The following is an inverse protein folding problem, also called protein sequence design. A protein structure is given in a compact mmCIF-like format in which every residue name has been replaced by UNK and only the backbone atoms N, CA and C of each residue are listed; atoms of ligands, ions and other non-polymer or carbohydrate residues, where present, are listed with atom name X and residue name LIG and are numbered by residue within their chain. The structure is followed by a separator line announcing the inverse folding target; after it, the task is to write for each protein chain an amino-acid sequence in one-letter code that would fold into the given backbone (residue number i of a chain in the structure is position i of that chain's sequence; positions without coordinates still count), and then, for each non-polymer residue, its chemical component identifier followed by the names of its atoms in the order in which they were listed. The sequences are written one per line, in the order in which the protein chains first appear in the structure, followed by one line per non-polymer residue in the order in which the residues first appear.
data_IF_192053261633
#
_entry.id   IF_192053261633
#
_cell.length_a   1.000
_cell.length_b   1.000
_cell.length_c   1.000
_cell.angle_alpha   90.00
_cell.angle_beta   90.00
_cell.angle_gamma   90.00
#
_symmetry.space_group_name_H-M   'P 1'
#
loop_
_entity.id
_entity.type
_entity.pdbx_description
1 polymer ?
#
# COMPACT_ATOMS: atom_id res chain seq x y z
N UNK A 1 -56.16 37.54 20.41
CA UNK A 1 -55.64 36.71 19.31
C UNK A 1 -54.12 36.12 19.62
N UNK A 2 -53.99 35.14 20.15
CA UNK A 2 -52.35 34.42 19.63
C UNK A 2 -52.17 34.18 18.34
N UNK A 3 -50.38 34.52 18.74
CA UNK A 3 -49.73 34.48 17.45
C UNK A 3 -49.27 33.13 17.49
N UNK A 4 -49.50 32.55 16.56
CA UNK A 4 -48.59 30.69 16.04
C UNK A 4 -47.65 31.29 15.67
N UNK A 5 -46.29 31.39 16.00
CA UNK A 5 -45.12 31.25 15.52
C UNK A 5 -44.52 29.75 14.58
N UNK A 6 -44.57 29.52 13.47
CA UNK A 6 -44.23 28.17 12.79
C UNK A 6 -43.06 28.39 12.39
N UNK A 7 -42.04 28.04 13.42
CA UNK A 7 -40.69 27.88 13.14
C UNK A 7 -40.26 26.59 11.80
N UNK A 8 -39.87 27.20 10.31
CA UNK A 8 -39.48 26.14 9.22
C UNK A 8 -37.79 25.85 9.61
N UNK A 9 -37.95 24.75 10.33
CA UNK A 9 -36.62 23.33 9.49
C UNK A 9 -36.24 24.11 8.66
N UNK A 10 -35.64 24.68 7.81
CA UNK A 10 -34.81 23.98 6.49
C UNK A 10 -33.73 23.69 6.84
N UNK A 11 -33.99 21.96 6.41
CA UNK A 11 -32.78 20.99 6.46
C UNK A 11 -31.77 21.25 5.71
N UNK A 12 -30.72 21.50 5.56
CA UNK A 12 -30.16 21.89 4.37
C UNK A 12 -29.37 20.52 4.06
N UNK A 13 -29.55 19.80 3.28
CA UNK A 13 -28.66 18.97 2.73
C UNK A 13 -27.32 19.24 2.16
N UNK A 14 -26.59 18.95 2.72
CA UNK A 14 -25.34 19.02 2.57
C UNK A 14 -24.97 18.01 1.40
N UNK A 15 -24.66 18.05 0.39
CA UNK A 15 -24.39 17.73 -0.64
C UNK A 15 -22.51 17.60 -0.19
N UNK A 16 -21.47 16.54 -0.06
CA UNK A 16 -20.85 16.70 -0.37
C UNK A 16 -20.52 16.52 -1.78
N UNK A 17 -19.68 17.28 -1.89
CA UNK A 17 -18.90 17.17 -3.60
C UNK A 17 -17.86 16.47 -3.80
N UNK A 18 -18.57 15.46 -4.64
CA UNK A 18 -18.18 14.14 -5.44
C UNK A 18 -16.76 14.48 -6.38
N UNK A 19 -15.16 14.60 -5.36
CA UNK A 19 -14.57 15.21 -6.27
C UNK A 19 -14.19 14.03 -7.80
N UNK A 20 -14.67 14.76 -8.65
CA UNK A 20 -15.22 14.14 -10.02
C UNK A 20 -13.60 13.85 -10.80
N UNK A 21 -12.77 12.94 -10.71
CA UNK A 21 -11.60 12.54 -10.78
C UNK A 21 -11.43 11.53 -12.20
N UNK A 22 -10.63 11.87 -13.33
CA UNK A 22 -10.35 10.77 -14.13
C UNK A 22 -9.35 9.50 -13.95
N UNK A 23 -9.57 8.94 -14.90
CA UNK A 23 -8.65 7.36 -14.75
C UNK A 23 -7.77 7.80 -15.20
N UNK A 24 -6.25 8.00 -14.81
CA UNK A 24 -5.16 8.39 -15.98
C UNK A 24 -4.15 7.13 -16.22
N UNK A 25 -4.11 5.82 -15.32
CA UNK A 25 -3.50 5.22 -15.64
C UNK A 25 -4.27 3.89 -14.84
N UNK A 26 -4.07 2.40 -15.63
CA UNK A 26 -4.57 1.62 -14.88
C UNK A 26 -3.78 0.27 -15.24
N UNK A 27 -3.67 -0.62 -14.34
CA UNK A 27 -3.06 -2.00 -14.50
C UNK A 27 -4.74 -2.80 -14.22
N UNK A 28 -4.90 -3.52 -14.97
CA UNK A 28 -6.20 -4.52 -14.95
C UNK A 28 -5.74 -5.98 -14.60
N UNK A 29 -4.43 -6.43 -14.92
CA UNK A 29 -3.85 -7.95 -14.83
C UNK A 29 -4.62 -9.05 -15.86
N UNK A 30 -5.29 -8.02 -16.94
CA UNK A 30 -5.80 -9.48 -17.75
C UNK A 30 -4.98 -9.86 -19.10
N UNK A 31 -3.68 -9.21 -19.37
CA UNK A 31 -2.46 -9.87 -19.97
C UNK A 31 -2.13 -11.25 -19.08
N UNK A 32 -1.43 -12.41 -20.14
CA UNK A 32 -0.86 -13.28 -19.75
C UNK A 32 0.21 -13.29 -19.07
N UNK A 33 0.93 -11.76 -18.72
CA UNK A 33 2.09 -11.77 -18.05
C UNK A 33 2.64 -10.04 -17.70
N UNK A 34 3.20 -10.21 -17.01
CA UNK A 34 3.05 -8.79 -16.45
C UNK A 34 3.94 -8.00 -17.18
N UNK A 35 3.43 -6.71 -17.31
CA UNK A 35 3.66 -5.23 -18.42
C UNK A 35 4.95 -4.93 -17.71
N UNK A 36 6.35 -6.07 -18.24
CA UNK A 36 7.12 -4.71 -18.38
C UNK A 36 7.74 -3.70 -18.84
N UNK A 37 6.74 -2.82 -19.27
CA UNK A 37 7.10 -1.69 -20.04
C UNK A 37 6.46 -0.75 -18.54
N UNK A 38 5.45 -1.05 -17.40
CA UNK A 38 5.10 -0.68 -16.59
C UNK A 38 5.66 -0.83 -15.22
N UNK A 39 5.84 -2.20 -14.93
CA UNK A 39 6.61 -3.09 -13.82
C UNK A 39 8.01 -3.27 -14.06
N UNK A 40 9.09 -3.20 -13.27
CA UNK A 40 10.47 -3.85 -12.81
C UNK A 40 10.16 -5.00 -11.61
N UNK A 41 10.79 -6.03 -11.75
CA UNK A 41 11.46 -6.75 -10.50
C UNK A 41 11.94 -6.52 -9.87
N UNK A 42 11.99 -6.65 -8.60
CA UNK A 42 12.74 -6.49 -7.48
C UNK A 42 13.35 -7.93 -6.64
N UNK A 43 14.87 -8.08 -7.17
CA UNK A 43 15.39 -9.65 -7.37
C UNK A 43 16.00 -10.18 -6.14
N UNK A 44 16.16 -11.26 -5.51
CA UNK A 44 17.36 -11.18 -4.50
C UNK A 44 16.93 -10.90 -3.20
N UNK A 45 17.79 -10.65 -1.68
CA UNK A 45 17.18 -10.55 -0.41
C UNK A 45 18.11 -8.98 -0.25
N UNK A 46 17.89 -7.84 -1.39
CA UNK A 46 18.50 -6.51 -1.05
C UNK A 46 20.02 -6.71 -1.07
N UNK A 47 20.91 -7.43 -0.44
CA UNK A 47 22.41 -7.54 -0.68
C UNK A 47 22.68 -6.99 -2.32
N UNK A 48 24.03 -6.32 -1.83
CA UNK A 48 24.84 -6.22 -0.56
C UNK A 48 24.33 -4.66 0.09
N UNK A 49 23.62 -3.69 -0.45
CA UNK A 49 23.12 -2.37 -0.28
C UNK A 49 22.38 -2.42 1.28
N UNK A 50 21.33 -3.79 1.04
CA UNK A 50 19.88 -3.25 1.77
C UNK A 50 19.59 -5.00 1.94
N UNK A 51 20.33 -5.53 2.58
CA UNK A 51 20.24 -7.23 3.17
C UNK A 51 18.95 -7.50 3.73
N UNK A 52 18.61 -8.23 3.46
CA UNK A 52 17.19 -8.73 4.47
C UNK A 52 16.30 -7.50 3.97
N UNK A 53 16.05 -6.62 2.50
CA UNK A 53 15.31 -5.54 2.84
C UNK A 53 15.42 -4.60 3.41
N UNK A 54 16.57 -4.38 4.54
CA UNK A 54 16.20 -3.50 5.79
C UNK A 54 15.65 -3.84 6.91
N UNK A 55 14.68 -4.84 6.78
CA UNK A 55 13.95 -5.14 7.95
C UNK A 55 14.06 -6.41 8.77
N UNK A 56 14.74 -7.43 8.18
CA UNK A 56 15.72 -8.90 8.46
C UNK A 56 14.24 -9.60 7.34
N UNK A 57 14.09 -9.32 6.46
CA UNK A 57 13.20 -10.23 5.94
C UNK A 57 13.92 -11.54 4.91
N UNK A 58 13.22 -12.78 5.42
CA UNK A 58 13.47 -14.33 4.87
C UNK A 58 13.44 -14.63 3.42
N UNK A 59 13.05 -14.01 2.87
CA UNK A 59 12.83 -14.04 1.63
C UNK A 59 13.78 -13.39 -0.02
N UNK A 60 14.13 -14.92 -0.85
CA UNK A 60 14.60 -13.95 -1.66
C UNK A 60 13.32 -14.10 -2.61
N UNK A 61 13.47 -12.13 -3.10
CA UNK A 61 12.49 -11.94 -4.31
C UNK A 61 12.68 -12.40 -5.61
N UNK A 62 11.65 -13.16 -6.79
CA UNK A 62 12.03 -13.80 -8.04
C UNK A 62 11.05 -13.49 -8.73
N UNK A 63 11.16 -13.91 -10.06
CA UNK A 63 10.21 -13.74 -10.96
C UNK A 63 9.10 -14.94 -11.42
N UNK A 64 9.23 -16.02 -10.68
CA UNK A 64 8.91 -17.58 -10.60
C UNK A 64 7.86 -17.70 -9.52
N UNK A 65 7.49 -16.84 -8.78
CA UNK A 65 6.60 -16.58 -7.70
C UNK A 65 5.47 -15.88 -7.53
N UNK A 66 5.02 -15.48 -9.25
CA UNK A 66 3.64 -14.77 -9.80
C UNK A 66 3.06 -15.50 -10.12
N UNK A 67 1.89 -15.38 -10.86
CA UNK A 67 1.40 -15.78 -11.69
C UNK A 67 -0.07 -14.71 -12.02
N UNK A 68 -0.25 -14.18 -13.75
CA UNK A 68 -1.25 -13.67 -13.89
C UNK A 68 -2.61 -14.70 -14.40
N UNK A 69 -3.55 -14.87 -13.39
CA UNK A 69 -4.41 -15.51 -13.43
C UNK A 69 -6.14 -15.22 -13.24
N UNK A 70 -7.05 -15.54 -14.35
CA UNK A 70 -8.62 -15.01 -14.08
C UNK A 70 -7.85 -13.30 -13.83
N UNK A 71 -7.28 -12.69 -14.09
CA UNK A 71 -7.64 -10.95 -14.59
C UNK A 71 -6.90 -10.76 -13.07
N UNK A 72 -6.29 -11.26 -12.69
CA UNK A 72 -5.61 -10.96 -11.11
C UNK A 72 -4.00 -11.51 -11.48
N UNK A 73 -3.16 -10.30 -10.88
CA UNK A 73 -1.89 -10.90 -10.53
C UNK A 73 -1.57 -11.43 -8.91
N UNK A 74 -1.40 -12.25 -9.27
CA UNK A 74 -0.97 -13.28 -8.00
C UNK A 74 0.75 -13.76 -7.50
N UNK A 75 1.14 -12.66 -6.61
CA UNK A 75 2.15 -13.22 -6.11
C UNK A 75 2.34 -14.72 -4.85
N UNK A 76 2.93 -15.37 -4.67
CA UNK A 76 2.90 -16.65 -3.80
C UNK A 76 3.91 -16.82 -3.22
N UNK A 77 4.25 -16.70 -1.92
CA UNK A 77 4.94 -16.97 -0.86
C UNK A 77 5.07 -18.33 -0.73
N UNK A 78 6.46 -18.87 -1.02
CA UNK A 78 6.43 -20.40 -0.85
C UNK A 78 7.86 -20.62 0.06
N UNK A 79 7.84 -21.60 0.77
CA UNK A 79 9.13 -22.55 1.24
C UNK A 79 9.37 -23.55 0.46
N UNK A 80 10.74 -23.66 -0.19
CA UNK A 80 11.33 -24.48 -1.15
C UNK A 80 12.64 -24.84 -0.46
N UNK A 81 12.65 -26.10 0.48
CA UNK A 81 13.64 -26.64 1.57
C UNK A 81 13.58 -25.68 2.66
N UNK A 82 15.05 -24.95 2.86
CA UNK A 82 15.22 -23.97 3.40
C UNK A 82 15.33 -22.85 3.22
N UNK A 83 14.69 -21.76 2.16
CA UNK A 83 14.59 -20.92 1.10
C UNK A 83 12.97 -20.39 1.44
N UNK A 84 13.09 -19.48 1.84
CA UNK A 84 11.70 -18.47 1.26
C UNK A 84 11.66 -18.08 0.22
N UNK A 85 10.68 -18.09 -0.48
CA UNK A 85 10.85 -17.32 -1.93
C UNK A 85 9.39 -16.12 -2.30
N UNK A 86 9.12 -15.33 -2.86
CA UNK A 86 8.10 -14.09 -3.30
C UNK A 86 8.36 -13.55 -4.17
N UNK A 87 7.36 -12.53 -5.17
CA UNK A 87 7.58 -11.48 -5.45
C UNK A 87 7.60 -9.90 -5.37
N UNK A 88 8.42 -9.09 -5.81
CA UNK A 88 8.42 -7.66 -5.19
C UNK A 88 8.38 -7.21 -6.73
N UNK A 89 7.33 -6.20 -7.17
CA UNK A 89 7.65 -5.18 -8.11
C UNK A 89 7.57 -3.73 -8.12
N UNK A 90 7.73 -2.84 -8.80
CA UNK A 90 7.79 -1.39 -8.67
C UNK A 90 7.63 -1.13 -10.08
N UNK A 91 7.15 0.44 -10.08
CA UNK A 91 7.10 1.09 -10.94
C UNK A 91 7.89 2.39 -11.11
N UNK A 92 8.72 1.90 -10.64
CA UNK A 92 10.61 3.24 -10.45
C UNK A 92 10.67 3.03 -12.33
N UNK A 93 10.88 3.94 -12.19
CA UNK A 93 11.18 5.08 -13.88
C UNK A 93 10.58 4.35 -14.67
N UNK A 94 9.52 3.98 -14.60
CA UNK A 94 8.42 3.73 -15.44
C UNK A 94 7.01 4.17 -15.56
N UNK A 95 6.36 4.06 -14.23
CA UNK A 95 4.94 4.77 -13.99
C UNK A 95 5.47 5.67 -12.61
N UNK A 96 5.20 6.95 -12.64
CA UNK A 96 5.32 8.05 -11.35
C UNK A 96 4.06 9.00 -11.37
N UNK A 97 3.70 9.21 -9.84
CA UNK A 97 2.64 9.97 -10.38
C UNK A 97 2.81 10.89 -9.01
N UNK A 98 2.17 12.27 -9.39
CA UNK A 98 1.96 13.22 -8.16
C UNK A 98 0.60 13.33 -8.16
N UNK A 99 0.13 13.61 -6.60
CA UNK A 99 -1.12 13.77 -6.16
C UNK A 99 -2.27 12.42 -6.83
N UNK A 100 -3.24 12.86 -6.27
CA UNK A 100 -4.86 12.13 -6.76
C UNK A 100 -4.98 10.97 -6.54
N UNK A 101 -6.19 9.86 -6.69
CA UNK A 101 -6.26 8.96 -5.98
C UNK A 101 -5.54 7.80 -6.55
N UNK A 102 -5.11 7.26 -5.50
CA UNK A 102 -4.12 5.82 -6.18
C UNK A 102 -4.99 4.65 -5.50
N UNK A 103 -5.75 3.79 -6.08
CA UNK A 103 -5.94 2.25 -5.00
C UNK A 103 -5.82 1.01 -5.70
N UNK A 104 -5.69 0.19 -4.74
CA UNK A 104 -5.68 -1.07 -5.29
C UNK A 104 -6.84 -2.28 -4.76
N UNK A 105 -7.38 -3.13 -5.73
CA UNK A 105 -8.46 -3.88 -4.75
C UNK A 105 -7.79 -5.46 -4.86
N UNK A 106 -7.30 -5.97 -3.95
CA UNK A 106 -6.99 -6.68 -3.32
C UNK A 106 -6.94 -7.94 -2.52
N UNK A 107 -7.00 -8.87 -2.15
CA UNK A 107 -6.91 -10.25 -0.97
C UNK A 107 -6.12 -10.69 -0.88
N UNK A 108 -5.80 -10.86 0.49
CA UNK A 108 -4.45 -10.93 1.32
C UNK A 108 -4.50 -12.41 1.66
N UNK A 109 -3.41 -12.82 2.18
CA UNK A 109 -2.95 -13.91 2.43
C UNK A 109 -2.65 -13.93 3.96
N UNK A 110 -3.22 -14.99 4.58
CA UNK A 110 -3.42 -15.00 6.09
C UNK A 110 -2.15 -16.52 6.39
N UNK A 111 -1.61 -16.14 7.98
CA UNK A 111 -1.14 -16.94 8.77
C UNK A 111 0.19 -15.97 9.36
N UNK A 112 0.89 -16.09 10.19
CA UNK A 112 2.03 -15.52 10.90
C UNK A 112 3.25 -15.74 10.13
N UNK A 113 3.86 -14.70 10.21
CA UNK A 113 4.86 -14.09 9.10
C UNK A 113 4.82 -13.67 8.01
N UNK A 114 3.65 -13.44 7.51
CA UNK A 114 3.30 -13.14 6.06
C UNK A 114 3.09 -11.68 6.19
N UNK A 115 3.77 -10.48 5.55
CA UNK A 115 3.59 -9.18 5.05
C UNK A 115 3.36 -8.98 3.41
N UNK A 116 2.31 -8.85 3.34
CA UNK A 116 1.82 -8.33 1.70
C UNK A 116 1.82 -6.68 2.31
N UNK A 117 2.18 -6.10 0.90
CA UNK A 117 2.31 -4.51 1.25
C UNK A 117 1.66 -4.16 -0.27
N UNK A 118 1.03 -3.14 -0.61
CA UNK A 118 1.11 -2.11 -1.84
C UNK A 118 1.30 -0.57 -1.44
N UNK A 119 2.36 0.21 -1.54
CA UNK A 119 3.10 1.35 -1.41
C UNK A 119 3.50 2.18 -2.08
N UNK A 120 4.45 2.96 -1.84
CA UNK A 120 4.64 3.92 -2.86
C UNK A 120 5.94 4.72 -2.34
N UNK A 121 7.27 4.76 -2.97
CA UNK A 121 8.62 5.48 -2.52
C UNK A 121 8.67 6.85 -3.30
N UNK A 122 9.21 7.82 -2.94
CA UNK A 122 9.39 8.56 -3.72
C UNK A 122 10.58 8.98 -4.65
N UNK A 123 10.22 9.56 -5.91
CA UNK A 123 11.04 8.90 -7.24
C UNK A 123 12.52 9.51 -7.23
N UNK A 124 12.66 10.37 -6.53
CA UNK A 124 14.08 10.85 -6.27
C UNK A 124 14.71 9.74 -4.83
N UNK A 125 14.73 8.51 -4.75
CA UNK A 125 15.41 7.93 -3.81
C UNK A 125 16.62 7.92 -4.10
N UNK A 126 16.93 7.37 -5.40
CA UNK A 126 18.51 7.73 -5.50
C UNK A 126 19.31 8.95 -5.37
N UNK A 127 18.69 9.43 -5.13
CA UNK A 127 19.45 11.50 -5.29
C UNK A 127 19.29 11.50 -3.51
N UNK A 128 18.26 11.47 -2.86
CA UNK A 128 18.18 12.11 -1.57
C UNK A 128 18.31 10.51 -0.54
N UNK A 129 17.87 9.37 -0.93
CA UNK A 129 18.07 8.16 0.03
C UNK A 129 16.53 8.50 0.83
N UNK A 130 16.45 7.11 1.44
CA UNK A 130 15.33 6.75 2.27
C UNK A 130 15.52 7.21 3.71
N UNK A 131 14.98 8.11 4.41
CA UNK A 131 13.86 8.37 4.46
C UNK A 131 13.65 9.62 4.22
N UNK A 132 14.59 10.71 3.54
CA UNK A 132 14.11 11.87 2.83
C UNK A 132 13.70 11.86 1.73
N UNK A 133 13.64 10.39 0.69
CA UNK A 133 12.61 10.51 -0.40
C UNK A 133 11.08 10.61 -0.01
N UNK A 134 10.68 10.11 1.49
CA UNK A 134 9.65 9.56 1.53
C UNK A 134 8.74 8.01 1.05
N UNK A 135 7.75 7.99 1.96
CA UNK A 135 7.35 6.57 1.44
C UNK A 135 5.68 6.59 2.09
N UNK A 136 4.87 5.79 1.23
CA UNK A 136 3.07 5.76 1.51
C UNK A 136 2.94 4.25 1.40
N UNK A 137 2.50 4.09 2.93
CA UNK A 137 1.89 2.58 3.01
C UNK A 137 0.86 2.39 2.76
N UNK A 138 0.00 2.28 1.63
CA UNK A 138 -1.05 2.50 1.74
C UNK A 138 -1.89 1.32 1.64
N UNK A 139 -1.35 0.31 1.65
CA UNK A 139 -2.01 -1.53 2.64
C UNK A 139 -0.25 -1.80 2.81
N UNK A 140 -0.37 -2.08 4.85
CA UNK A 140 0.50 -3.36 5.02
C UNK A 140 -0.76 -3.79 5.98
N UNK A 141 -0.36 -5.28 6.05
CA UNK A 141 -0.91 -6.33 6.79
C UNK A 141 0.00 -7.26 7.10
N UNK A 142 0.43 -7.57 8.61
CA UNK A 142 0.66 -9.00 8.92
C UNK A 142 0.24 -9.97 9.54
N UNK A 143 0.34 -10.94 9.03
CA UNK A 143 -0.46 -12.62 9.67
C UNK A 143 -0.58 -12.35 10.97
N UNK A 144 0.56 -12.03 11.73
CA UNK A 144 1.17 -12.39 12.97
C UNK A 144 -0.46 -11.15 13.81
N UNK A 145 -0.67 -10.42 13.31
CA UNK A 145 -2.18 -9.55 13.70
C UNK A 145 -3.33 -9.40 12.81
N UNK A 146 -3.92 -10.53 13.00
CA UNK A 146 -4.72 -10.75 12.16
C UNK A 146 -5.98 -9.49 12.40
N UNK A 147 -6.95 -9.34 11.53
CA UNK A 147 -8.22 -8.33 11.41
C UNK A 147 -7.62 -6.48 11.90
N UNK A 148 -6.25 -6.72 11.37
CA UNK A 148 -5.47 -5.20 11.30
C UNK A 148 -5.02 -4.99 9.99
N UNK A 149 -5.20 -3.57 9.80
CA UNK A 149 -4.30 -2.65 8.80
C UNK A 149 -3.82 -1.48 9.10
N UNK A 150 -2.47 -1.58 8.44
CA UNK A 150 -1.74 -0.73 8.94
C UNK A 150 -2.00 0.66 7.77
N UNK A 151 -2.02 1.88 7.65
CA UNK A 151 -1.91 2.62 7.29
C UNK A 151 -0.84 3.99 7.54
N UNK A 152 0.55 4.11 7.20
CA UNK A 152 1.57 4.62 7.56
C UNK A 152 2.83 5.58 6.47
N UNK A 153 3.06 6.66 7.05
CA UNK A 153 4.14 7.35 6.38
C UNK A 153 5.44 7.34 7.13
N UNK A 154 6.20 7.35 6.24
CA UNK A 154 8.00 7.71 6.38
C UNK A 154 8.44 8.72 6.03
N UNK A 155 8.82 9.36 6.66
CA UNK A 155 9.72 11.23 6.59
C UNK A 155 10.89 11.06 7.22
N UNK A 156 11.47 11.91 6.84
CA UNK A 156 12.78 12.55 7.72
C UNK A 156 12.74 12.97 9.05
N UNK A 157 11.54 13.28 9.02
CA UNK A 157 11.09 13.55 11.03
C UNK A 157 10.58 12.42 11.41
N UNK A 158 10.00 11.74 10.71
CA UNK A 158 9.50 10.40 11.55
C UNK A 158 9.40 9.29 10.17
N UNK A 159 10.53 8.22 11.04
CA UNK A 159 10.35 7.07 9.77
C UNK A 159 11.02 5.88 10.81
N UNK A 160 10.99 3.97 10.22
CA UNK A 160 11.01 3.13 10.84
C UNK A 160 10.04 3.05 12.14
N UNK A 161 10.02 3.07 13.11
CA UNK A 161 8.90 3.17 14.27
C UNK A 161 8.19 4.64 14.12
N UNK A 162 7.70 4.96 12.97
CA UNK A 162 6.94 6.16 12.50
C UNK A 162 5.63 6.81 13.88
N UNK A 163 5.57 7.98 14.00
CA UNK A 163 4.57 7.99 14.29
C UNK A 163 3.42 8.43 13.46
N UNK A 164 3.58 8.34 12.39
CA UNK A 164 2.57 9.06 11.36
C UNK A 164 2.07 7.80 10.41
N UNK A 165 1.33 6.68 11.53
CA UNK A 165 1.10 5.65 11.01
C UNK A 165 -0.51 5.52 12.28
N UNK A 166 -1.47 4.56 11.12
CA UNK A 166 -2.55 4.03 12.16
C UNK A 166 -2.45 2.57 11.64
N UNK A 167 -2.79 1.88 12.84
CA UNK A 167 -3.28 0.54 13.13
C UNK A 167 -4.85 0.08 13.03
N UNK A 168 -5.33 0.40 12.16
CA UNK A 168 -7.21 -0.05 12.21
C UNK A 168 -7.28 -1.35 12.28
N UNK A 169 -8.43 -1.55 12.82
CA UNK A 169 -8.93 -2.99 13.00
C UNK A 169 -10.46 -2.56 12.16
N UNK A 170 -10.04 -4.06 10.99
CA UNK A 170 -11.00 -4.53 10.24
C UNK A 170 -11.54 -5.81 10.09
N UNK A 171 -12.59 -6.21 10.64
CA UNK A 171 -12.71 -7.63 11.45
C UNK A 171 -12.76 -8.48 10.11
N UNK A 172 -13.32 -8.16 9.05
CA UNK A 172 -13.53 -9.16 7.70
C UNK A 172 -12.49 -8.88 6.77
N UNK A 173 -11.14 -8.34 6.73
CA UNK A 173 -9.97 -7.99 5.66
C UNK A 173 -9.50 -9.09 5.37
N UNK A 174 -9.62 -10.41 5.80
CA UNK A 174 -8.94 -11.52 5.27
C UNK A 174 -10.07 -12.09 4.30
N UNK A 175 -11.19 -11.70 4.48
CA UNK A 175 -12.84 -12.45 3.76
C UNK A 175 -13.02 -11.62 2.02
N UNK A 176 -12.15 -12.20 1.46
CA UNK A 176 -12.60 -11.78 -0.01
C UNK A 176 -11.12 -10.74 -0.38
N UNK A 177 -12.30 -9.65 -1.12
CA UNK A 177 -10.85 -8.65 -1.64
C UNK A 177 -11.87 -7.28 -1.01
N UNK A 178 -11.00 -6.59 -0.78
CA UNK A 178 -11.13 -5.02 -0.09
C UNK A 178 -10.13 -3.85 -1.38
N UNK A 179 -10.49 -2.26 -1.17
CA UNK A 179 -10.22 -1.83 -1.82
C UNK A 179 -9.25 -1.01 -0.84
N UNK A 180 -7.81 -0.53 -1.10
CA UNK A 180 -7.25 -0.24 -0.10
C UNK A 180 -6.38 1.25 -0.86
N UNK A 181 -6.82 2.42 -0.64
CA UNK A 181 -6.78 3.61 -1.21
C UNK A 181 -6.18 4.99 -0.55
N UNK A 182 -5.12 5.63 -1.37
CA UNK A 182 -5.31 6.92 -0.98
C UNK A 182 -5.79 8.25 -1.76
N UNK A 183 -6.02 9.35 -1.11
CA UNK A 183 -6.51 10.77 -1.82
C UNK A 183 -5.31 11.74 -1.16
N UNK A 184 -4.17 11.61 -2.54
CA UNK A 184 -3.46 12.72 -2.71
C UNK A 184 -2.88 14.00 -2.69
N UNK A 185 -3.04 15.13 -1.77
CA UNK A 185 -3.09 16.38 -2.68
C UNK A 185 -1.85 17.03 -1.86
N UNK A 186 -1.67 18.05 -2.32
CA UNK A 186 -0.64 19.09 -1.60
C UNK A 186 -1.06 19.48 -0.41
N UNK A 187 -2.15 19.52 0.21
CA UNK A 187 -2.64 19.64 1.62
C UNK A 187 -2.26 17.92 2.46
N UNK A 188 -3.43 17.27 1.89
CA UNK A 188 -3.09 16.02 2.78
C UNK A 188 -3.43 14.88 2.19
N UNK A 189 -2.93 14.00 3.05
CA UNK A 189 -2.90 12.36 2.73
C UNK A 189 -4.56 11.48 3.34
N UNK A 190 -5.33 10.94 2.39
CA UNK A 190 -6.30 10.24 3.05
C UNK A 190 -6.39 9.10 2.83
N UNK A 191 -6.43 7.86 3.74
CA UNK A 191 -6.22 6.16 3.55
C UNK A 191 -7.98 5.98 3.95
N UNK A 192 -7.94 4.87 2.96
CA UNK A 192 -9.19 4.73 2.98
C UNK A 192 -9.03 2.78 2.81
N UNK A 193 -9.42 2.21 3.82
CA UNK A 193 -10.19 0.42 3.25
C UNK A 193 -11.53 0.85 2.86
N UNK A 194 -11.53 0.15 1.67
CA UNK A 194 -13.20 0.20 0.83
C UNK A 194 -13.53 1.68 0.44
N UNK A 195 -14.52 1.65 1.29
CA UNK A 195 -15.29 3.55 1.27
C UNK A 195 -14.79 4.01 2.76
N UNK A 196 -14.18 3.05 3.56
CA UNK A 196 -13.91 4.07 4.85
C UNK A 196 -12.77 4.98 4.75
N UNK A 197 -12.76 5.82 5.42
CA UNK A 197 -11.83 6.85 6.09
C UNK A 197 -11.50 6.28 6.67
N UNK A 198 -9.89 5.90 6.80
CA UNK A 198 -9.55 4.86 8.29
C UNK A 198 -8.12 5.86 8.98
N UNK A 199 -7.83 7.16 8.13
CA UNK A 199 -6.43 7.76 8.81
C UNK A 199 -6.13 9.06 7.71
N UNK A 200 -6.04 9.77 7.99
CA UNK A 200 -5.29 11.39 7.26
C UNK A 200 -4.20 11.86 8.33
N UNK A 201 -3.33 12.29 7.57
CA UNK A 201 -2.11 12.97 7.70
C UNK A 201 -2.38 14.41 7.06
N UNK A 202 -2.20 15.27 7.81
CA UNK A 202 -1.99 16.88 7.18
C UNK A 202 -1.16 18.09 9.02
N UNK A 203 0.35 17.51 8.48
CA UNK A 203 0.93 18.33 8.95
C UNK A 203 0.99 19.40 8.81
N UNK A 204 0.79 20.56 10.02
CA UNK A 204 0.83 21.86 10.10
C UNK A 204 2.06 22.21 9.66
N UNK A 205 3.40 21.94 9.97
CA UNK A 205 4.25 22.40 8.94
C UNK A 205 4.12 21.63 7.70
N UNK A 206 4.22 21.90 6.71
CA UNK A 206 4.81 21.24 5.23
C UNK A 206 6.59 21.65 4.82
N UNK A 207 7.12 21.03 5.02
CA UNK A 207 8.38 21.18 4.28
C UNK A 207 9.24 19.73 3.97
N UNK A 208 10.61 19.76 3.30
CA UNK A 208 10.96 18.61 3.28
C UNK A 208 11.44 17.62 4.19
N UNK A 209 11.14 17.63 5.52
CA UNK A 209 11.33 16.94 6.36
C UNK A 209 9.67 16.28 6.55
N UNK A 210 8.78 17.17 6.82
CA UNK A 210 7.50 17.07 7.32
C UNK A 210 6.49 16.40 5.65
N UNK A 211 6.83 16.77 5.29
CA UNK A 211 5.75 16.76 4.21
C UNK A 211 6.82 16.22 2.63
N UNK A 212 7.31 15.80 2.75
CA UNK A 212 8.11 14.67 1.15
C UNK A 212 7.83 14.72 0.17
N UNK A 213 5.93 14.89 0.06
CA UNK A 213 4.84 14.37 -0.72
C UNK A 213 4.66 14.98 -1.69
N UNK A 214 5.08 15.61 -2.09
CA UNK A 214 5.06 17.31 -3.08
C UNK A 214 6.20 16.43 -4.64
N UNK A 215 6.14 15.35 -4.92
CA UNK A 215 7.11 15.02 -5.93
C UNK A 215 6.40 14.14 -6.05
N UNK A 216 6.86 13.80 -7.22
CA UNK A 216 6.09 12.03 -8.55
C UNK A 216 7.04 10.56 -6.97
N UNK A 217 6.05 10.09 -7.03
CA UNK A 217 6.04 8.81 -6.45
C UNK A 217 5.49 7.62 -7.60
N UNK A 218 6.40 6.35 -7.34
CA UNK A 218 6.24 4.65 -8.24
C UNK A 218 5.73 4.47 -7.00
N UNK A 219 4.95 3.09 -7.87
CA UNK A 219 4.00 1.75 -6.58
C UNK A 219 4.73 0.76 -6.80
N UNK A 220 4.73 0.14 -5.10
CA UNK A 220 5.37 -1.31 -5.51
C UNK A 220 3.83 -1.98 -4.65
N UNK A 221 4.19 -3.41 -4.75
CA UNK A 221 3.69 -4.43 -4.80
C UNK A 221 4.52 -5.62 -4.26
N UNK A 222 4.48 -6.20 -2.58
CA UNK A 222 4.80 -7.23 -2.48
C UNK A 222 4.62 -8.06 -1.71
N UNK A 223 4.95 -9.46 -1.15
CA UNK A 223 4.51 -10.60 0.17
C UNK A 223 6.08 -10.34 0.53
N UNK A 224 6.07 -9.94 1.45
CA UNK A 224 7.57 -10.55 1.95
C UNK A 224 7.60 -11.29 3.43
N UNK A 225 8.19 -12.22 3.97
CA UNK A 225 7.69 -13.03 4.65
C UNK A 225 9.30 -12.98 5.59
N UNK A 226 8.93 -13.19 6.66
CA UNK A 226 9.19 -12.95 8.36
C UNK A 226 9.42 -11.07 8.46
N UNK A 227 10.56 -10.77 9.15
CA UNK A 227 11.31 -9.41 9.00
C UNK A 227 10.48 -8.70 10.63
N UNK A 228 11.38 -7.99 10.79
CA UNK A 228 10.94 -7.23 11.97
C UNK A 228 9.20 -6.77 12.46
N UNK A 229 8.88 -6.31 11.40
CA UNK A 229 7.29 -6.02 11.59
C UNK A 229 6.62 -6.80 10.79
N UNK A 230 6.71 -8.30 10.05
CA UNK A 230 6.09 -9.28 9.78
C UNK A 230 5.87 -10.18 10.89
N UNK A 231 7.09 -10.27 11.72
CA UNK A 231 7.53 -11.08 12.72
C UNK A 231 8.91 -12.38 12.38
N UNK A 232 9.40 -12.21 13.39
CA UNK A 232 10.75 -12.87 13.12
C UNK A 232 10.54 -14.36 13.17
N UNK A 233 9.10 -14.50 13.51
CA UNK A 233 8.61 -16.09 13.16
C UNK A 233 7.74 -16.43 12.35
N UNK A 234 8.39 -17.46 11.74
CA UNK A 234 7.27 -17.50 10.49
C UNK A 234 6.59 -19.37 10.82
N UNK A 235 5.10 -18.81 10.46
CA UNK A 235 4.65 -20.73 10.57
C UNK A 235 4.42 -21.30 9.35
N UNK A 236 5.65 -22.03 8.96
CA UNK A 236 5.74 -22.56 7.85
C UNK A 236 4.57 -23.50 6.93
N UNK A 237 3.73 -23.87 8.41
CA UNK A 237 2.08 -24.61 7.69
C UNK A 237 1.67 -24.16 7.26
N UNK A 238 1.57 -22.51 7.03
CA UNK A 238 0.53 -21.80 6.23
C UNK A 238 1.40 -21.93 5.01
N UNK A 239 2.24 -21.96 4.65
CA UNK A 239 2.90 -21.95 3.37
C UNK A 239 2.58 -22.85 2.09
N UNK A 240 2.16 -22.92 0.80
CA UNK A 240 2.30 -21.74 0.31
C UNK A 240 0.92 -20.69 0.44
N UNK A 241 1.17 -19.35 0.17
CA UNK A 241 0.33 -18.06 0.55
C UNK A 241 0.22 -17.28 -0.75
N UNK A 242 -1.23 -17.15 -1.13
CA UNK A 242 -1.12 -15.85 -2.03
C UNK A 242 -1.53 -14.71 -1.82
N UNK A 243 -1.40 -13.48 -2.24
CA UNK A 243 -1.50 -11.95 -2.27
C UNK A 243 -1.90 -11.99 -3.40
N UNK A 244 -3.27 -11.77 -4.24
CA UNK A 244 -4.31 -11.17 -5.13
C UNK A 244 -4.77 -9.56 -5.34
N UNK A 245 -4.03 -9.65 -6.30
CA UNK A 245 -4.46 -8.22 -6.43
C UNK A 245 -5.00 -8.18 -8.40
N UNK A 246 -6.26 -7.76 -7.80
CA UNK A 246 -7.38 -7.37 -9.38
C UNK A 246 -6.62 -6.60 -9.88
N UNK A 247 -6.78 -4.75 -9.54
CA UNK A 247 -6.52 -4.03 -10.31
C UNK A 247 -5.53 -3.13 -9.35
N UNK A 248 -4.59 -2.09 -10.37
CA UNK A 248 -4.00 -0.50 -9.62
C UNK A 248 -4.66 0.45 -10.32
N UNK A 249 -5.25 1.33 -10.20
CA UNK A 249 -5.53 2.63 -10.59
C UNK A 249 -5.37 3.58 -10.05
N UNK A 250 -5.31 4.55 -10.95
CA UNK A 250 -4.72 5.96 -10.31
C UNK A 250 -5.81 6.97 -10.79
N UNK A 251 -6.66 7.61 -10.40
CA UNK A 251 -7.27 9.00 -10.98
C UNK A 251 -6.98 10.58 -10.44
N UNK A 252 -6.74 11.27 -11.26
CA UNK A 252 -6.71 12.74 -11.55
C UNK A 252 -7.61 13.57 -11.82
#
# INVERSE_FOLDING_TARGET
MKKIIVLIMISGFCYAQEIKRKLVWEEDFNKKEINEKAWNFELGDGCPDLCGYGNNERQIYTKTNHEIKEGNLVIEARKEGNKYTSTKITTKGKKEFKYGRIEARAKLPVGHGLWPAFWMLGANIDEVKWPKTGEIDILEYIGRDPHMVYTTLHTQDSHGNTINTKRTAFPDIEEGYHVFAIEWTKEKMNFFVDKTLVYTFNPEVKNEDTWPFDKPFYIILNLAIGGNFGGPEVDDKVLPQKFYVDYVRVYQ
#
